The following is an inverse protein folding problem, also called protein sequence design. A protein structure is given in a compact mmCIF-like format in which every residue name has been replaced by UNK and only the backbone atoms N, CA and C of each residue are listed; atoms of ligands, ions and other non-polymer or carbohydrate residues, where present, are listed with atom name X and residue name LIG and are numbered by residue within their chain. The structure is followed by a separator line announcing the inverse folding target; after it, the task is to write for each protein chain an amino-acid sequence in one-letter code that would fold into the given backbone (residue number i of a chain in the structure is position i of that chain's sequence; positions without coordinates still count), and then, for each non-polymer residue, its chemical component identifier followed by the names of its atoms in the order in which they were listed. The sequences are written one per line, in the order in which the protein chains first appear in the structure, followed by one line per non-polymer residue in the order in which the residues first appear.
data_IF_038804048296
#
_entry.id   IF_038804048296
#
_cell.length_a   1.000
_cell.length_b   1.000
_cell.length_c   1.000
_cell.angle_alpha   90.00
_cell.angle_beta   90.00
_cell.angle_gamma   90.00
#
_symmetry.space_group_name_H-M   'P 1'
#
loop_
_entity.id
_entity.type
_entity.pdbx_description
1 polymer ?
#
# COMPACT_ATOMS: atom_id res chain seq x y z
N UNK A 1 -4.07 7.62 -90.24
CA UNK A 1 -4.08 8.67 -89.86
C UNK A 1 -4.02 7.91 -88.10
N UNK A 2 -3.15 8.44 -87.74
CA UNK A 2 -3.06 8.29 -86.30
C UNK A 2 -3.33 9.43 -85.38
N UNK A 3 -4.26 9.00 -84.33
CA UNK A 3 -4.29 10.22 -82.95
C UNK A 3 -3.45 10.26 -82.06
N UNK A 4 -2.42 11.55 -81.95
CA UNK A 4 -1.79 11.61 -80.98
C UNK A 4 -1.83 11.32 -79.52
N UNK A 5 -1.74 10.76 -79.02
CA UNK A 5 -1.70 10.40 -77.48
C UNK A 5 -1.53 11.57 -77.06
N UNK A 6 -2.51 12.37 -75.69
CA UNK A 6 -2.39 13.60 -74.90
C UNK A 6 -1.44 13.54 -73.86
N UNK A 7 -0.38 13.98 -73.65
CA UNK A 7 0.46 13.36 -72.65
C UNK A 7 0.43 14.24 -71.47
N UNK A 8 -0.82 14.95 -71.50
CA UNK A 8 -0.81 16.47 -70.16
C UNK A 8 -1.54 15.18 -68.88
N UNK A 9 -2.35 14.01 -68.93
CA UNK A 9 -2.79 13.70 -68.04
C UNK A 9 -2.18 12.88 -66.90
N UNK A 10 -0.40 12.83 -66.93
CA UNK A 10 0.12 12.32 -65.72
C UNK A 10 0.85 13.05 -64.77
N UNK A 11 0.56 14.73 -64.79
CA UNK A 11 1.47 15.48 -63.96
C UNK A 11 0.71 15.43 -62.61
N UNK A 12 -0.39 15.56 -62.92
CA UNK A 12 -1.78 15.41 -61.43
C UNK A 12 -1.80 14.19 -60.47
N UNK A 13 -0.94 13.05 -60.83
CA UNK A 13 -0.78 11.90 -60.04
C UNK A 13 0.27 11.91 -59.26
N UNK A 14 1.26 12.42 -59.50
CA UNK A 14 2.41 12.86 -58.36
C UNK A 14 2.16 13.64 -57.41
N UNK A 15 1.15 14.60 -57.53
CA UNK A 15 1.11 15.18 -56.22
C UNK A 15 -0.14 14.34 -55.32
N UNK A 16 -0.77 13.78 -56.34
CA UNK A 16 -1.41 12.69 -54.91
C UNK A 16 -0.89 11.82 -54.34
N UNK A 17 0.09 11.40 -54.71
CA UNK A 17 0.81 10.18 -53.97
C UNK A 17 1.56 10.49 -52.95
N UNK A 18 2.07 11.84 -53.32
CA UNK A 18 2.97 12.69 -51.76
C UNK A 18 1.71 13.19 -50.59
N UNK A 19 1.02 13.42 -51.08
CA UNK A 19 -0.27 13.81 -49.21
C UNK A 19 -0.86 12.35 -49.17
N UNK A 20 -1.04 11.91 -49.91
CA UNK A 20 -1.53 9.99 -49.40
C UNK A 20 -0.06 9.83 -47.77
N UNK A 21 1.41 9.64 -48.63
CA UNK A 21 2.75 9.09 -47.85
C UNK A 21 2.99 10.15 -46.85
N UNK A 22 2.93 11.78 -46.96
CA UNK A 22 2.71 12.33 -45.78
C UNK A 22 1.47 12.44 -44.47
N UNK A 23 0.30 11.88 -44.44
CA UNK A 23 -1.07 11.75 -44.41
C UNK A 23 -0.33 10.70 -43.28
N UNK A 24 0.13 9.39 -44.03
CA UNK A 24 0.96 7.84 -43.16
C UNK A 24 1.71 8.23 -42.59
N UNK A 25 2.72 9.19 -42.80
CA UNK A 25 3.76 9.56 -41.71
C UNK A 25 3.31 10.43 -40.56
N UNK A 26 2.26 11.23 -40.90
CA UNK A 26 1.70 12.09 -39.14
C UNK A 26 1.10 10.95 -38.48
N UNK A 27 0.06 10.13 -38.98
CA UNK A 27 -0.53 9.19 -38.51
C UNK A 27 0.48 8.10 -37.39
N UNK A 28 1.74 7.76 -38.28
CA UNK A 28 2.60 6.62 -37.68
C UNK A 28 3.38 7.41 -36.35
N UNK A 29 3.88 8.59 -36.52
CA UNK A 29 4.74 9.56 -35.75
C UNK A 29 3.35 10.01 -34.31
N UNK A 30 2.24 10.43 -34.58
CA UNK A 30 1.12 10.54 -33.52
C UNK A 30 1.24 9.07 -32.92
N UNK A 31 1.05 7.74 -33.63
CA UNK A 31 0.82 6.68 -32.80
C UNK A 31 1.70 6.44 -32.18
N UNK A 32 2.84 6.63 -32.43
CA UNK A 32 4.55 6.19 -31.49
C UNK A 32 4.48 7.23 -30.67
N UNK A 33 4.18 8.60 -30.80
CA UNK A 33 4.31 9.75 -29.77
C UNK A 33 3.01 9.08 -28.48
N UNK A 34 2.05 8.81 -29.07
CA UNK A 34 0.84 8.42 -28.22
C UNK A 34 1.75 7.45 -27.51
N UNK A 35 2.06 6.05 -27.72
CA UNK A 35 2.01 5.11 -27.32
C UNK A 35 3.22 5.28 -26.24
N UNK A 36 4.29 6.32 -26.62
CA UNK A 36 5.58 6.45 -25.72
C UNK A 36 4.98 7.28 -24.67
N UNK A 37 4.11 8.12 -24.79
CA UNK A 37 3.37 8.43 -23.49
C UNK A 37 2.48 7.77 -22.26
N UNK A 38 1.79 7.21 -23.11
CA UNK A 38 0.94 5.96 -22.17
C UNK A 38 1.30 5.14 -21.93
N UNK A 39 2.32 4.50 -22.76
CA UNK A 39 3.21 3.33 -21.94
C UNK A 39 4.45 4.11 -20.98
N UNK A 40 4.68 5.00 -20.68
CA UNK A 40 5.42 5.67 -20.17
C UNK A 40 4.69 5.61 -18.37
N UNK A 41 3.34 6.24 -18.83
CA UNK A 41 2.76 6.49 -17.66
C UNK A 41 2.22 5.24 -17.23
N UNK A 42 1.54 4.20 -17.82
CA UNK A 42 1.48 2.69 -17.61
C UNK A 42 2.54 2.07 -16.67
N UNK A 43 4.07 1.91 -17.46
CA UNK A 43 4.79 1.69 -16.37
C UNK A 43 5.20 2.48 -15.39
N UNK A 44 5.24 3.45 -15.57
CA UNK A 44 5.16 4.61 -14.22
C UNK A 44 4.59 4.40 -13.00
N UNK A 45 3.24 3.60 -13.34
CA UNK A 45 2.22 3.26 -12.26
C UNK A 45 3.01 1.73 -12.17
N UNK A 46 4.15 1.30 -12.57
CA UNK A 46 4.13 -0.30 -12.07
C UNK A 46 6.02 -0.08 -12.17
N UNK A 47 6.34 0.94 -11.84
CA UNK A 47 7.73 0.91 -11.61
C UNK A 47 7.46 0.97 -9.76
N UNK A 48 8.40 -0.58 -9.11
CA UNK A 48 8.19 -0.75 -8.11
C UNK A 48 8.90 0.10 -7.43
N UNK A 49 10.21 1.01 -7.70
CA UNK A 49 10.66 1.87 -7.21
C UNK A 49 10.67 3.50 -7.45
N UNK A 50 10.03 3.69 -8.09
CA UNK A 50 9.07 5.25 -8.87
C UNK A 50 8.16 5.16 -7.61
N UNK A 51 8.58 5.86 -6.17
CA UNK A 51 7.69 6.61 -5.15
C UNK A 51 7.10 7.61 -5.78
N UNK A 52 5.94 8.17 -5.92
CA UNK A 52 5.51 9.63 -6.44
C UNK A 52 5.97 10.74 -5.60
N UNK A 53 6.58 11.87 -5.92
CA UNK A 53 7.03 12.27 -5.06
C UNK A 53 6.36 13.20 -3.87
N UNK A 54 4.93 13.25 -3.83
CA UNK A 54 3.89 13.45 -2.85
C UNK A 54 4.18 12.42 -1.74
N UNK A 55 4.52 11.11 -2.52
CA UNK A 55 4.97 9.89 -1.02
C UNK A 55 6.58 10.19 -0.62
N UNK A 56 7.29 11.03 -1.32
CA UNK A 56 8.42 11.03 -0.24
C UNK A 56 8.66 12.15 0.59
N UNK A 57 7.50 13.35 0.14
CA UNK A 57 7.37 14.23 1.48
C UNK A 57 5.87 13.21 2.41
N UNK A 58 5.67 12.58 2.26
CA UNK A 58 4.68 11.74 2.77
C UNK A 58 5.75 10.46 3.61
N UNK A 59 6.91 10.24 3.07
CA UNK A 59 8.29 9.37 3.99
C UNK A 59 8.83 10.31 4.87
N UNK A 60 8.89 11.20 4.81
CA UNK A 60 9.50 13.03 5.39
C UNK A 60 9.10 13.27 6.67
N UNK A 61 7.99 13.17 6.79
CA UNK A 61 6.84 12.99 7.61
C UNK A 61 6.82 12.03 8.52
N UNK A 62 6.62 10.71 7.99
CA UNK A 62 6.86 9.37 8.90
C UNK A 62 8.00 9.00 9.25
N UNK A 63 9.07 9.40 9.12
CA UNK A 63 10.15 9.61 9.80
C UNK A 63 10.69 10.43 11.42
N UNK A 64 9.19 11.30 11.49
CA UNK A 64 9.32 12.02 12.75
C UNK A 64 9.17 11.42 13.60
N UNK A 65 10.16 11.08 14.63
CA UNK A 65 10.22 10.30 16.03
C UNK A 65 8.58 10.58 16.94
N UNK A 66 8.62 12.09 16.68
CA UNK A 66 7.21 11.84 17.76
C UNK A 66 5.49 11.18 16.70
N UNK A 67 5.49 10.62 16.32
CA UNK A 67 4.48 9.77 16.02
C UNK A 67 4.79 8.28 16.00
N UNK A 68 5.70 7.52 16.39
CA UNK A 68 5.65 6.62 16.96
C UNK A 68 4.47 6.49 17.89
N UNK A 69 3.59 5.74 18.24
CA UNK A 69 3.30 5.30 19.68
C UNK A 69 4.52 4.69 20.58
N UNK A 70 4.87 5.73 20.99
CA UNK A 70 6.29 5.77 21.77
C UNK A 70 6.19 4.62 23.23
N UNK A 71 6.55 3.64 22.37
CA UNK A 71 5.64 2.07 23.22
C UNK A 71 6.41 1.38 22.90
N UNK A 72 7.04 1.06 21.74
CA UNK A 72 8.25 -0.16 21.43
C UNK A 72 9.15 1.13 20.79
N UNK A 73 10.00 0.64 21.74
CA UNK A 73 11.64 1.58 21.59
C UNK A 73 12.46 0.59 20.52
N UNK A 74 13.25 1.22 19.88
CA UNK A 74 13.83 0.88 18.81
C UNK A 74 14.53 -0.63 19.51
N UNK A 75 15.28 -0.80 20.30
CA UNK A 75 15.42 -1.88 20.68
C UNK A 75 14.63 -3.37 21.00
N UNK A 76 13.16 -3.36 21.27
CA UNK A 76 12.34 -3.56 21.21
C UNK A 76 11.53 -4.00 20.10
N UNK A 77 12.20 -3.41 18.57
CA UNK A 77 11.86 -3.92 17.55
C UNK A 77 13.15 -4.81 17.00
N UNK A 78 14.17 -4.24 17.61
CA UNK A 78 15.28 -5.05 16.45
C UNK A 78 15.04 -6.97 17.62
N UNK A 79 14.25 -7.23 18.24
CA UNK A 79 14.04 -8.60 18.90
C UNK A 79 13.06 -9.08 17.89
N UNK A 80 12.36 -8.44 16.54
CA UNK A 80 11.12 -9.42 16.21
C UNK A 80 11.93 -10.22 15.21
N UNK A 81 11.37 -10.94 14.93
CA UNK A 81 11.39 -12.33 13.61
C UNK A 81 10.48 -12.19 12.87
N UNK A 82 10.57 -11.55 11.77
CA UNK A 82 9.46 -11.99 10.85
C UNK A 82 9.91 -13.77 10.13
N UNK A 83 8.59 -14.01 9.38
CA UNK A 83 8.14 -15.62 8.83
C UNK A 83 8.62 -16.60 10.02
N UNK A 84 8.67 -16.04 11.40
CA UNK A 84 8.37 -16.90 12.45
C UNK A 84 7.06 -17.04 13.33
N UNK A 85 6.42 -17.73 14.16
CA UNK A 85 5.00 -17.46 15.03
C UNK A 85 5.81 -16.64 16.12
N UNK A 86 4.90 -15.50 16.74
CA UNK A 86 5.07 -15.08 17.45
C UNK A 86 6.17 -16.01 18.88
N UNK A 87 7.47 -15.56 19.02
CA UNK A 87 8.01 -16.44 20.24
C UNK A 87 7.82 -15.58 21.63
N UNK A 88 8.89 -16.58 22.52
CA UNK A 88 9.04 -15.96 23.91
C UNK A 88 9.66 -14.81 24.19
N UNK A 89 10.61 -14.34 23.17
CA UNK A 89 11.36 -13.04 22.97
C UNK A 89 10.51 -12.03 22.79
N UNK A 90 9.34 -12.20 22.23
CA UNK A 90 8.64 -11.19 21.34
C UNK A 90 7.56 -10.99 22.27
N UNK A 91 7.20 -11.57 23.30
CA UNK A 91 6.26 -11.52 24.24
C UNK A 91 6.25 -10.63 25.11
N UNK A 92 7.85 -9.98 25.76
CA UNK A 92 7.42 -8.65 26.22
C UNK A 92 6.81 -7.14 25.23
N UNK A 93 7.55 -7.29 24.05
CA UNK A 93 7.14 -6.44 23.05
C UNK A 93 5.40 -6.46 22.80
N UNK A 94 5.22 -7.66 22.46
CA UNK A 94 3.71 -7.71 22.46
C UNK A 94 2.73 -7.04 23.16
N UNK A 95 3.11 -7.94 24.74
CA UNK A 95 2.41 -7.46 26.02
C UNK A 95 2.50 -6.06 26.15
N UNK A 96 4.04 -5.26 25.87
CA UNK A 96 3.78 -3.61 26.39
C UNK A 96 2.91 -2.79 25.11
N UNK A 97 2.84 -3.58 23.97
CA UNK A 97 1.79 -2.86 22.85
C UNK A 97 0.34 -3.57 23.21
N UNK A 98 -0.02 -4.63 23.55
CA UNK A 98 -1.80 -4.66 23.91
C UNK A 98 -1.87 -3.49 25.00
N UNK A 99 -1.12 -3.54 26.42
CA UNK A 99 -0.91 -2.60 27.00
C UNK A 99 -1.11 -1.43 27.13
N UNK A 100 -0.40 -0.60 25.60
CA UNK A 100 -1.08 0.57 25.58
C UNK A 100 -2.24 0.72 24.42
N UNK A 101 -2.32 0.01 23.30
CA UNK A 101 -3.34 -0.29 22.82
C UNK A 101 -4.61 -0.33 23.50
N UNK A 102 -4.59 -1.09 24.79
CA UNK A 102 -5.80 -0.85 25.82
C UNK A 102 -5.66 0.32 26.26
N UNK A 103 -4.90 1.22 26.78
CA UNK A 103 -4.83 2.71 27.35
C UNK A 103 -5.29 3.66 26.68
N UNK A 104 -5.41 3.58 24.89
CA UNK A 104 -5.46 4.66 24.14
C UNK A 104 -7.25 4.64 23.82
N UNK A 105 -7.51 5.48 23.59
CA UNK A 105 -9.15 5.77 22.71
C UNK A 105 -8.75 5.52 21.40
N UNK A 106 -9.70 5.16 20.90
CA UNK A 106 -9.65 5.28 19.05
C UNK A 106 -9.30 6.42 18.07
N UNK A 107 -9.66 7.54 18.90
CA UNK A 107 -9.34 8.78 18.92
C UNK A 107 -8.32 9.03 18.55
N UNK A 108 -7.31 9.01 19.51
CA UNK A 108 -5.88 8.87 19.86
C UNK A 108 -4.74 8.25 18.86
N UNK A 109 -6.22 6.77 18.93
CA UNK A 109 -4.78 5.77 17.93
C UNK A 109 -4.93 6.31 16.40
N UNK A 110 -6.03 6.63 15.92
CA UNK A 110 -6.41 7.63 14.58
C UNK A 110 -5.49 8.51 14.53
N UNK A 111 -5.09 9.39 15.27
CA UNK A 111 -4.39 10.52 15.46
C UNK A 111 -3.52 10.49 15.25
N UNK A 112 -2.72 9.71 15.64
CA UNK A 112 -1.15 8.88 15.34
C UNK A 112 -1.12 7.78 14.26
N UNK A 113 -2.17 7.49 13.72
CA UNK A 113 -2.18 6.97 12.65
C UNK A 113 -1.00 7.93 11.63
N UNK A 114 -0.47 6.86 10.36
CA UNK A 114 0.22 7.68 9.29
C UNK A 114 -0.67 7.56 8.07
N UNK A 115 -2.02 6.99 8.49
CA UNK A 115 -3.24 6.99 7.44
C UNK A 115 -3.32 5.41 7.08
N UNK A 116 -3.78 5.47 5.53
CA UNK A 116 -3.77 4.24 4.48
C UNK A 116 -2.73 4.19 4.18
N UNK A 117 -1.96 2.72 4.45
CA UNK A 117 -0.76 2.22 3.87
C UNK A 117 -1.22 1.47 2.81
N UNK A 118 -0.91 0.99 1.69
CA UNK A 118 -1.14 0.07 0.67
C UNK A 118 -0.54 -1.64 1.07
N UNK A 119 -0.69 -2.58 0.82
CA UNK A 119 -0.23 -3.78 1.46
C UNK A 119 0.78 -4.00 0.47
N UNK A 120 1.16 -3.64 -0.30
CA UNK A 120 2.43 -3.34 -1.01
C UNK A 120 3.72 -3.29 -0.62
N UNK A 121 3.52 -1.90 0.29
CA UNK A 121 4.35 -0.78 0.56
C UNK A 121 4.72 -1.54 2.05
N UNK A 122 3.82 -1.91 2.92
CA UNK A 122 3.80 -2.75 4.36
C UNK A 122 4.40 -3.73 4.13
N UNK A 123 4.25 -4.77 3.42
CA UNK A 123 4.57 -5.53 2.98
C UNK A 123 6.32 -6.10 2.37
N UNK A 124 6.47 -4.96 1.78
CA UNK A 124 7.48 -5.40 0.99
C UNK A 124 9.09 -4.23 1.83
N UNK A 125 8.25 -3.27 2.71
CA UNK A 125 9.31 -2.78 3.11
C UNK A 125 9.09 -2.65 5.08
N UNK A 126 9.16 -4.11 5.66
CA UNK A 126 8.44 -4.22 7.20
C UNK A 126 9.49 -2.90 8.00
N UNK A 127 10.64 -3.07 7.81
CA UNK A 127 11.46 -2.28 8.55
C UNK A 127 10.78 -1.05 8.47
N UNK A 128 10.35 -0.32 7.97
CA UNK A 128 9.93 0.97 7.83
C UNK A 128 8.65 1.68 8.34
N UNK A 129 7.74 0.22 8.20
CA UNK A 129 6.41 0.58 8.89
C UNK A 129 6.21 -0.45 10.43
N UNK A 130 7.26 -1.04 10.57
CA UNK A 130 7.10 -1.88 12.09
C UNK A 130 7.06 -0.64 13.01
N UNK A 131 5.96 -1.06 13.99
CA UNK A 131 5.93 -0.19 15.05
C UNK A 131 4.71 1.49 14.95
N UNK A 132 4.73 1.25 13.36
CA UNK A 132 3.72 2.51 13.01
C UNK A 132 2.28 2.14 12.91
N UNK A 133 1.06 2.84 13.26
CA UNK A 133 -0.14 2.55 13.17
C UNK A 133 -0.72 2.93 11.89
N UNK A 134 -0.47 1.87 11.02
CA UNK A 134 -1.67 1.64 9.76
C UNK A 134 -2.96 1.63 9.55
N UNK A 135 -3.66 2.55 8.83
CA UNK A 135 -5.00 2.14 8.67
C UNK A 135 -5.16 1.27 7.44
N UNK A 136 -5.87 0.31 7.79
CA UNK A 136 -6.36 -1.00 6.57
C UNK A 136 -7.84 -0.66 6.67
N UNK A 137 -8.08 -1.10 4.87
CA UNK A 137 -9.19 -1.61 4.33
C UNK A 137 -8.98 -2.33 3.98
N UNK A 138 -10.36 -3.50 4.63
CA UNK A 138 -10.83 -4.66 3.79
C UNK A 138 -11.86 -5.54 4.49
N UNK A 139 -11.96 -6.86 4.21
CA UNK A 139 -13.57 -7.41 4.11
C UNK A 139 -13.22 -8.47 5.31
N UNK A 140 -13.29 -8.87 6.31
CA UNK A 140 -12.85 -9.17 7.62
C UNK A 140 -13.83 -10.96 6.74
N UNK A 141 -12.82 -11.94 6.97
CA UNK A 141 -13.01 -13.11 6.67
C UNK A 141 -13.16 -14.92 7.42
N UNK A 142 -12.30 -13.90 8.21
CA UNK A 142 -12.40 -15.49 9.87
C UNK A 142 -12.51 -14.18 11.35
N UNK A 143 -13.21 -14.25 11.67
CA UNK A 143 -12.82 -14.54 13.77
C UNK A 143 -12.74 -15.45 14.51
N UNK A 144 -11.71 -15.53 14.95
CA UNK A 144 -11.64 -16.19 15.76
C UNK A 144 -11.12 -15.62 17.20
N UNK A 145 -12.14 -16.45 18.24
CA UNK A 145 -11.70 -15.58 19.45
C UNK A 145 -10.48 -16.42 20.03
N UNK A 146 -9.73 -16.44 20.67
CA UNK A 146 -8.57 -16.56 20.61
C UNK A 146 -8.20 -16.95 22.53
N UNK A 147 -8.02 -17.35 23.50
CA UNK A 147 -7.39 -17.40 24.33
C UNK A 147 -5.88 -17.39 24.71
N UNK A 148 -6.07 -16.21 25.65
CA UNK A 148 -4.12 -16.36 26.14
C UNK A 148 -3.70 -17.21 25.73
N UNK A 149 -2.40 -17.88 25.55
CA UNK A 149 -1.64 -19.33 25.96
C UNK A 149 -0.97 -18.70 27.02
N UNK A 150 -0.82 -20.12 27.75
CA UNK A 150 -0.19 -20.14 28.97
C UNK A 150 1.17 -19.86 29.33
N UNK A 151 2.15 -19.77 28.15
CA UNK A 151 3.53 -19.42 28.12
C UNK A 151 2.89 -17.94 28.30
N UNK A 152 2.25 -17.30 27.46
CA UNK A 152 2.15 -15.81 27.66
C UNK A 152 1.04 -15.27 28.68
N UNK A 153 0.87 -16.13 29.77
CA UNK A 153 0.30 -15.83 31.40
C UNK A 153 1.36 -16.14 32.41
N UNK A 154 2.29 -16.84 31.73
CA UNK A 154 3.41 -17.16 33.32
C UNK A 154 4.45 -16.17 33.87
N UNK A 155 4.02 -15.46 32.33
CA UNK A 155 5.83 -14.21 32.05
C UNK A 155 5.14 -12.88 33.08
N UNK A 156 3.75 -12.96 33.38
CA UNK A 156 3.63 -12.35 34.49
C UNK A 156 3.57 -12.57 36.14
N UNK A 157 4.56 -12.95 36.14
CA UNK A 157 5.18 -13.07 37.93
C UNK A 157 4.20 -14.09 38.63
N UNK A 158 3.74 -14.83 37.83
CA UNK A 158 3.29 -16.34 38.53
C UNK A 158 4.41 -16.94 38.53
N UNK A 159 5.56 -16.83 39.64
CA UNK A 159 6.66 -17.60 40.49
C UNK A 159 6.18 -18.67 40.66
N UNK A 160 6.49 -19.84 39.22
CA UNK A 160 6.39 -21.33 39.43
C UNK A 160 6.68 -21.69 41.27
N UNK A 161 6.02 -22.20 41.55
CA UNK A 161 6.30 -22.68 42.73
C UNK A 161 7.46 -23.18 42.83
N UNK A 162 8.75 -22.77 43.42
CA UNK A 162 10.08 -23.33 43.84
C UNK A 162 9.92 -24.56 44.35
N UNK A 163 10.31 -25.27 43.32
CA UNK A 163 10.13 -27.26 43.65
C UNK A 163 11.13 -27.14 44.83
N UNK A 164 10.95 -26.82 45.64
CA UNK A 164 12.05 -26.96 47.11
C UNK A 164 12.25 -28.36 47.00
N UNK A 165 13.60 -28.47 46.77
CA UNK A 165 14.70 -28.97 46.74
C UNK A 165 14.74 -29.02 48.22
N UNK A 166 14.91 -30.82 48.19
CA UNK A 166 14.76 -31.22 50.08
C UNK A 166 16.21 -30.91 49.81
N UNK A 167 16.39 -30.14 51.35
CA UNK A 167 17.16 -29.86 51.44
C UNK A 167 17.80 -31.68 51.93
N UNK A 168 18.36 -32.22 51.72
CA UNK A 168 19.01 -33.39 52.35
C UNK A 168 19.98 -32.97 53.39
N UNK A 169 19.77 -32.98 54.59
CA UNK A 169 20.66 -33.13 55.48
C UNK A 169 22.14 -33.59 55.44
N UNK A 170 23.05 -33.47 55.58
CA UNK A 170 23.90 -33.96 55.98
C UNK A 170 25.18 -32.87 56.70
N UNK A 171 25.32 -33.58 58.01
CA UNK A 171 26.03 -32.29 59.33
C UNK A 171 27.29 -33.09 58.99
N UNK A 172 28.29 -32.21 58.77
CA UNK A 172 29.65 -31.58 59.86
C UNK A 172 30.79 -31.30 58.99
N UNK A 173 31.17 -30.07 59.59
CA UNK A 173 32.39 -29.82 60.10
C UNK A 173 32.26 -28.31 59.92
N UNK A 174 33.50 -27.64 60.96
CA UNK A 174 33.31 -25.90 60.92
C UNK A 174 35.30 -25.49 60.55
N UNK A 175 35.16 -24.30 60.44
CA UNK A 175 36.35 -23.65 60.81
C UNK A 175 37.07 -23.23 59.39
N UNK A 176 36.95 -21.73 59.02
CA UNK A 176 38.01 -21.14 59.51
C UNK A 176 37.81 -19.86 58.46
N UNK A 177 37.31 -18.72 59.45
CA UNK A 177 37.11 -17.27 59.29
C UNK A 177 38.57 -16.56 58.29
N UNK A 178 38.00 -15.66 57.58
CA UNK A 178 38.98 -15.10 56.98
C UNK A 178 38.23 -13.76 56.49
N UNK A 179 38.58 -12.78 56.82
CA UNK A 179 38.07 -11.20 56.74
C UNK A 179 38.97 -10.70 55.86
N UNK A 180 37.72 -10.68 54.64
CA UNK A 180 38.68 -9.29 53.92
C UNK A 180 37.60 -8.35 53.41
N UNK A 181 37.35 -7.24 53.91
CA UNK A 181 36.18 -6.27 53.68
C UNK A 181 36.89 -5.34 52.45
N UNK A 182 36.20 -6.07 50.96
CA UNK A 182 36.35 -4.77 50.12
C UNK A 182 35.09 -4.11 50.18
N UNK A 183 35.01 -2.40 50.29
CA UNK A 183 33.95 -1.58 49.41
C UNK A 183 33.36 -1.98 48.62
N UNK A 184 32.37 -2.66 48.66
CA UNK A 184 31.12 -2.90 47.45
C UNK A 184 30.57 -1.28 47.34
N UNK A 185 30.99 -0.83 45.72
CA UNK A 185 30.28 0.36 45.17
C UNK A 185 28.99 -0.10 45.14
N UNK A 186 28.22 0.77 45.23
CA UNK A 186 26.51 0.70 45.21
C UNK A 186 26.02 -0.12 43.86
N UNK A 187 25.61 -0.95 44.08
CA UNK A 187 25.20 -2.09 43.07
C UNK A 187 23.90 -1.53 42.66
N UNK A 188 23.90 -0.47 41.51
CA UNK A 188 22.46 0.22 41.00
C UNK A 188 21.97 -0.43 39.72
N UNK A 189 21.67 -1.75 39.76
CA UNK A 189 20.97 -2.46 38.76
C UNK A 189 20.07 -3.06 40.10
N UNK A 190 18.76 -3.57 39.40
CA UNK A 190 17.88 -4.40 39.43
C UNK A 190 16.85 -4.02 40.02
N UNK A 191 16.25 -2.82 39.81
CA UNK A 191 14.27 -1.92 39.81
C UNK A 191 13.97 -1.91 38.48
N UNK A 192 14.28 -2.49 37.49
CA UNK A 192 13.57 -2.66 35.80
C UNK A 192 12.83 -3.89 35.95
N UNK A 193 13.05 -5.01 36.40
CA UNK A 193 12.85 -6.28 35.75
C UNK A 193 11.62 -7.29 36.68
N UNK A 194 10.68 -6.22 37.71
CA UNK A 194 9.83 -6.30 37.97
C UNK A 194 8.24 -5.87 37.73
N UNK A 195 7.99 -5.67 36.54
CA UNK A 195 7.20 -5.05 35.87
C UNK A 195 5.99 -6.30 35.60
N UNK A 196 5.38 -6.26 36.90
CA UNK A 196 4.01 -7.17 36.83
C UNK A 196 3.40 -6.42 35.92
N UNK A 197 2.81 -6.71 34.45
CA UNK A 197 2.30 -6.01 33.60
C UNK A 197 0.72 -5.97 33.42
N UNK A 198 -0.21 -6.65 34.49
CA UNK A 198 -1.10 -6.57 35.26
C UNK A 198 -2.47 -6.29 34.35
N UNK A 199 -2.65 -7.39 33.62
CA UNK A 199 -3.48 -7.45 32.08
C UNK A 199 -4.75 -8.11 33.02
N UNK A 200 -5.61 -7.39 32.03
CA UNK A 200 -7.41 -7.79 32.66
C UNK A 200 -8.18 -8.71 31.81
N UNK A 201 -7.85 -8.51 30.76
CA UNK A 201 -8.22 -9.93 29.05
C UNK A 201 -7.29 -11.56 29.38
N UNK A 202 -8.65 -12.07 29.54
CA UNK A 202 -8.15 -13.54 29.42
C UNK A 202 -7.96 -14.25 27.86
N UNK A 203 -8.96 -13.42 26.77
CA UNK A 203 -8.96 -13.27 25.77
C UNK A 203 -8.49 -12.29 24.51
N UNK A 204 -8.17 -12.64 23.32
CA UNK A 204 -8.30 -11.63 22.04
C UNK A 204 -9.17 -12.35 20.92
N UNK A 205 -8.84 -11.61 19.84
CA UNK A 205 -9.61 -12.02 18.88
C UNK A 205 -8.68 -11.55 17.58
N UNK A 206 -8.89 -12.98 16.70
CA UNK A 206 -7.77 -13.29 15.49
C UNK A 206 -8.63 -12.46 14.26
N UNK A 207 -8.40 -11.80 13.70
CA UNK A 207 -9.30 -11.07 12.20
C UNK A 207 -8.17 -11.29 11.22
N UNK A 208 -8.87 -12.30 10.27
CA UNK A 208 -7.90 -12.53 9.10
C UNK A 208 -8.91 -11.37 7.90
N UNK A 209 -8.17 -10.97 7.94
CA UNK A 209 -8.94 -9.61 6.54
C UNK A 209 -8.63 -10.26 5.28
N UNK A 210 -9.14 -9.38 4.33
CA UNK A 210 -8.44 -9.66 2.89
C UNK A 210 -8.86 -8.10 2.45
N UNK A 211 -7.43 -7.80 2.28
CA UNK A 211 -7.34 -6.15 2.55
C UNK A 211 -8.23 -5.74 1.10
N UNK A 212 -8.72 -4.37 0.80
CA UNK A 212 -9.27 -3.63 -0.52
C UNK A 212 -8.32 -3.80 -1.84
N UNK A 213 -7.11 -3.24 -1.62
CA UNK A 213 -5.83 -3.19 -2.41
C UNK A 213 -4.94 -4.27 -2.92
N UNK A 214 -5.54 -5.61 -2.06
CA UNK A 214 -4.66 -6.95 -1.94
C UNK A 214 -5.48 -8.35 -2.06
N UNK A 215 -6.29 -8.45 -3.16
CA UNK A 215 -7.48 -9.25 -2.63
C UNK A 215 -7.01 -10.78 -2.70
N UNK A 216 -5.83 -10.90 -2.98
CA UNK A 216 -5.39 -12.80 -2.87
C UNK A 216 -4.81 -12.87 -1.65
N UNK A 217 -4.26 -11.78 -0.59
CA UNK A 217 -3.11 -12.33 0.39
C UNK A 217 -3.85 -11.46 1.70
N UNK A 218 -3.57 -12.72 2.38
CA UNK A 218 -5.22 -11.95 3.56
C UNK A 218 -3.83 -11.16 4.47
N UNK A 219 -4.25 -10.30 5.59
CA UNK A 219 -4.27 -9.44 6.78
C UNK A 219 -4.28 -10.29 8.08
N UNK A 220 -3.73 -10.94 9.06
CA UNK A 220 -4.16 -10.92 10.21
C UNK A 220 -4.12 -9.77 11.28
N UNK A 221 -4.67 -9.66 11.83
CA UNK A 221 -5.30 -8.43 12.57
C UNK A 221 -5.60 -9.34 14.63
N UNK A 222 -4.94 -9.01 15.41
CA UNK A 222 -4.81 -9.49 16.49
C UNK A 222 -5.72 -8.03 17.15
N UNK A 223 -6.97 -8.25 17.59
CA UNK A 223 -8.08 -7.41 18.09
C UNK A 223 -8.06 -7.42 19.97
N UNK A 224 -7.84 -6.64 20.36
CA UNK A 224 -8.80 -6.27 22.36
C UNK A 224 -10.19 -7.04 22.54
N UNK A 225 -10.95 -6.30 21.37
CA UNK A 225 -12.62 -6.24 21.49
C UNK A 225 -12.66 -6.37 19.61
N UNK A 226 -14.42 -6.79 19.40
CA UNK A 226 -14.88 -6.75 18.50
C UNK A 226 -16.31 -6.14 18.68
N UNK A 227 -17.33 -5.99 17.78
CA UNK A 227 -18.22 -4.72 18.36
C UNK A 227 -18.87 -6.09 18.49
N UNK A 228 -20.18 -5.50 19.47
CA UNK A 228 -21.05 -6.54 19.66
C UNK A 228 -22.23 -6.99 18.18
N UNK A 229 -22.49 -8.66 18.65
CA UNK A 229 -23.05 -8.95 18.09
C UNK A 229 -22.19 -9.25 16.38
N UNK A 230 -20.64 -9.14 16.24
CA UNK A 230 -20.06 -9.46 15.15
C UNK A 230 -19.91 -11.20 15.11
N UNK A 231 -20.46 -12.13 13.97
CA UNK A 231 -20.08 -13.28 14.06
C UNK A 231 -19.02 -13.92 14.28
N UNK A 232 -18.87 -14.70 15.38
CA UNK A 232 -17.21 -14.95 15.27
C UNK A 232 -17.49 -16.58 14.51
N UNK A 233 -16.48 -17.07 14.02
CA UNK A 233 -16.37 -18.14 12.85
C UNK A 233 -15.57 -17.59 11.57
N UNK A 234 -15.99 -18.44 10.79
CA UNK A 234 -15.65 -18.33 9.20
C UNK A 234 -16.64 -17.58 7.99
N UNK A 235 -16.15 -17.67 6.86
CA UNK A 235 -17.28 -16.29 6.19
C UNK A 235 -17.69 -15.19 6.73
N UNK A 236 -17.17 -14.68 7.63
CA UNK A 236 -17.29 -13.17 7.67
C UNK A 236 -17.78 -12.40 6.42
N UNK A 237 -18.17 -11.73 5.69
CA UNK A 237 -18.34 -10.54 4.97
C UNK A 237 -18.37 -9.27 5.39
N UNK A 238 -17.51 -8.92 6.59
CA UNK A 238 -17.79 -7.34 6.93
C UNK A 238 -17.00 -6.47 6.67
N UNK A 239 -17.19 -5.44 6.00
CA UNK A 239 -16.57 -4.22 5.12
C UNK A 239 -15.91 -3.45 6.79
N UNK A 240 -14.59 -3.22 7.10
CA UNK A 240 -13.90 -2.39 7.74
C UNK A 240 -12.96 -1.98 7.75
N UNK A 241 -12.69 -0.70 8.67
CA UNK A 241 -11.58 -0.17 8.40
C UNK A 241 -11.37 -0.12 10.04
N UNK A 242 -9.52 -0.41 9.89
CA UNK A 242 -8.68 -0.99 11.77
C UNK A 242 -7.37 0.13 11.18
N UNK A 243 -7.27 0.58 12.28
CA UNK A 243 -6.38 1.45 12.53
C UNK A 243 -5.38 0.55 13.78
N UNK A 244 -4.12 0.02 13.12
CA UNK A 244 -3.60 -0.77 13.75
C UNK A 244 -1.89 -1.45 13.88
N UNK A 245 -1.23 -1.26 15.19
CA UNK A 245 0.25 -1.49 14.58
C UNK A 245 0.93 -2.54 13.55
N UNK A 246 1.31 -2.44 12.94
CA UNK A 246 2.05 -3.35 12.31
C UNK A 246 3.39 -4.23 13.27
N UNK A 247 3.34 -5.32 12.91
CA UNK A 247 4.05 -5.79 14.19
C UNK A 247 5.09 -6.81 13.18
N UNK A 248 4.90 -7.88 12.50
CA UNK A 248 5.73 -8.81 12.04
C UNK A 248 5.14 -9.21 10.02
N UNK A 249 5.74 -9.67 9.69
CA UNK A 249 5.49 -10.73 8.47
C UNK A 249 5.25 -12.15 9.78
N UNK A 250 4.18 -12.86 9.91
CA UNK A 250 3.48 -13.66 10.67
C UNK A 250 3.73 -15.14 9.83
N UNK A 251 4.20 -16.17 10.34
CA UNK A 251 3.91 -17.29 9.49
C UNK A 251 2.77 -18.47 10.24
N UNK A 252 2.25 -19.00 8.97
CA UNK A 252 1.20 -19.68 9.44
C UNK A 252 0.91 -20.87 8.57
N UNK A 253 0.09 -21.60 8.63
CA UNK A 253 -0.31 -22.89 7.76
C UNK A 253 -1.39 -22.23 6.45
N UNK A 254 -0.69 -22.55 5.87
CA UNK A 254 -1.56 -22.01 4.55
C UNK A 254 -2.44 -23.35 3.92
N UNK A 255 -3.03 -23.61 2.62
CA UNK A 255 -3.89 -24.81 2.27
C UNK A 255 -2.90 -25.98 1.34
N UNK A 256 -1.68 -25.80 1.13
CA UNK A 256 -0.63 -26.42 0.54
C UNK A 256 0.77 -26.39 1.00
N UNK A 257 1.19 -24.90 1.36
CA UNK A 257 2.58 -25.19 2.32
C UNK A 257 2.33 -23.83 3.14
N UNK A 258 3.56 -23.68 4.48
CA UNK A 258 3.75 -22.40 4.98
C UNK A 258 3.74 -21.05 4.23
N UNK A 259 2.92 -20.22 4.42
CA UNK A 259 2.49 -18.70 4.14
C UNK A 259 3.01 -18.02 5.16
N UNK A 260 3.01 -16.72 4.79
CA UNK A 260 3.37 -15.58 5.17
C UNK A 260 2.38 -14.17 5.24
N UNK A 261 2.08 -13.93 6.05
CA UNK A 261 1.31 -12.61 6.14
C UNK A 261 1.34 -11.50 6.90
N UNK A 262 0.97 -10.27 6.96
CA UNK A 262 1.53 -9.06 7.53
C UNK A 262 0.29 -9.30 8.63
N UNK A 263 0.65 -8.88 9.79
CA UNK A 263 0.23 -9.06 11.48
C UNK A 263 0.43 -7.75 11.83
N UNK A 264 -1.12 -7.75 12.29
CA UNK A 264 -0.82 -6.16 13.22
C UNK A 264 -1.73 -6.39 14.67
N UNK A 265 -1.43 -5.87 15.73
CA UNK A 265 -2.69 -5.12 16.49
C UNK A 265 -3.11 -4.27 16.66
N UNK A 266 -4.59 -4.26 16.93
CA UNK A 266 -5.24 -3.10 17.56
C UNK A 266 -6.17 -3.36 18.46
N UNK A 267 -7.10 -2.07 18.85
CA UNK A 267 -7.53 -1.81 20.10
C UNK A 267 -9.16 -2.46 19.32
N UNK A 268 -9.62 -2.24 18.69
CA UNK A 268 -10.85 -2.70 17.57
C UNK A 268 -11.38 -2.05 17.01
N UNK A 269 -11.60 -3.12 15.53
CA UNK A 269 -12.64 -2.39 14.08
C UNK A 269 -13.61 -1.29 14.18
N UNK A 270 -13.69 -0.69 13.30
CA UNK A 270 -14.40 0.45 12.98
C UNK A 270 -15.58 -0.32 12.27
N UNK A 271 -16.60 -0.42 12.40
CA UNK A 271 -17.69 -1.04 10.80
C UNK A 271 -17.15 0.25 9.75
N UNK A 272 -17.45 0.05 8.72
CA UNK A 272 -17.25 0.92 7.58
C UNK A 272 -18.67 0.50 6.80
N UNK A 273 -19.54 1.12 7.34
CA UNK A 273 -20.94 1.16 6.64
C UNK A 273 -20.18 1.60 5.41
N UNK A 274 -20.40 1.57 3.91
CA UNK A 274 -20.56 1.85 2.69
C UNK A 274 -21.28 3.06 2.30
N UNK A 275 -22.15 3.77 3.36
CA UNK A 275 -22.54 5.31 2.69
C UNK A 275 -22.72 6.31 3.05
N UNK A 276 -21.83 6.31 4.23
CA UNK A 276 -21.94 7.81 4.99
C UNK A 276 -20.36 8.37 5.35
N UNK A 277 -19.17 7.21 4.98
CA UNK A 277 -17.93 8.22 5.44
C UNK A 277 -17.63 8.92 4.12
N UNK A 278 -18.74 10.25 3.79
CA UNK A 278 -18.39 11.64 3.09
C UNK A 278 -16.86 11.55 3.26
N UNK A 279 -16.21 11.19 2.50
CA UNK A 279 -14.58 11.23 2.33
C UNK A 279 -14.24 12.02 2.24
N UNK A 280 -13.65 12.49 3.82
CA UNK A 280 -12.99 13.85 4.39
C UNK A 280 -12.10 14.11 3.30
N UNK A 281 -12.62 14.98 2.49
CA UNK A 281 -11.80 15.82 0.99
C UNK A 281 -10.78 16.07 1.73
N UNK A 282 -9.75 14.68 1.88
CA UNK A 282 -8.33 15.23 1.93
C UNK A 282 -8.32 16.44 0.48
N UNK A 283 -8.07 17.43 1.27
CA UNK A 283 -7.63 18.58 0.68
C UNK A 283 -7.03 18.90 -0.54
N UNK A 284 -7.51 18.04 -1.21
CA UNK A 284 -7.31 17.23 -2.68
C UNK A 284 -7.12 19.08 -3.85
N UNK A 285 -5.69 19.85 -3.34
CA UNK A 285 -5.47 20.77 -4.12
C UNK A 285 -6.54 21.07 -5.43
N UNK A 286 -7.49 21.67 -5.28
CA UNK A 286 -8.60 21.72 -6.31
C UNK A 286 -8.12 22.66 -7.51
N UNK A 287 -7.30 22.45 -8.33
CA UNK A 287 -6.76 22.79 -9.77
C UNK A 287 -5.74 21.87 -10.81
N UNK A 288 -5.91 20.75 -10.66
CA UNK A 288 -5.79 20.26 -12.17
C UNK A 288 -6.75 20.01 -12.92
N UNK A 289 -7.70 21.03 -13.05
CA UNK A 289 -8.60 21.00 -14.67
C UNK A 289 -7.56 19.80 -15.33
N UNK A 290 -8.18 18.59 -15.24
CA UNK A 290 -8.31 17.68 -16.31
C UNK A 290 -9.31 17.47 -17.62
N UNK A 291 -8.51 18.24 -18.43
CA UNK A 291 -9.36 18.45 -19.73
C UNK A 291 -9.48 17.22 -20.16
N UNK A 292 -11.53 16.88 -19.63
CA UNK A 292 -11.50 15.41 -20.06
C UNK A 292 -11.44 14.69 -21.71
N UNK A 293 -10.74 13.93 -21.82
CA UNK A 293 -10.54 13.26 -22.63
C UNK A 293 -11.47 13.47 -24.03
N UNK A 294 -12.91 13.74 -23.71
CA UNK A 294 -13.71 14.28 -24.97
C UNK A 294 -13.47 16.03 -25.53
N UNK A 295 -12.67 17.04 -24.87
CA UNK A 295 -12.37 17.89 -25.79
C UNK A 295 -11.24 18.09 -26.43
N UNK A 296 -9.87 16.40 -25.86
CA UNK A 296 -8.95 16.62 -27.04
C UNK A 296 -9.67 15.65 -28.06
N UNK A 297 -10.35 14.91 -27.99
CA UNK A 297 -10.85 14.08 -29.50
C UNK A 297 -11.29 14.94 -30.08
N UNK A 298 -12.53 15.99 -29.48
CA UNK A 298 -13.48 16.99 -30.40
C UNK A 298 -12.55 17.78 -31.03
N UNK A 299 -11.11 17.89 -30.52
CA UNK A 299 -10.43 19.11 -31.14
C UNK A 299 -9.19 18.29 -32.43
N UNK A 300 -9.53 17.20 -32.34
CA UNK A 300 -8.82 16.58 -33.43
C UNK A 300 -9.93 16.47 -34.81
N UNK A 301 -11.00 16.29 -34.20
CA UNK A 301 -11.62 16.01 -35.41
C UNK A 301 -12.14 17.41 -36.51
N UNK A 302 -12.20 18.76 -35.20
CA UNK A 302 -12.06 19.84 -35.80
C UNK A 302 -11.12 20.17 -36.70
N UNK A 303 -10.11 20.06 -36.49
CA UNK A 303 -8.61 20.05 -37.16
C UNK A 303 -8.53 19.38 -38.27
N UNK A 304 -9.06 18.19 -38.19
CA UNK A 304 -8.66 17.43 -39.24
C UNK A 304 -9.71 17.70 -40.57
N UNK A 305 -11.17 17.93 -39.72
CA UNK A 305 -11.99 19.30 -40.93
C UNK A 305 -11.14 19.76 -41.66
N UNK A 306 -10.94 21.05 -40.71
CA UNK A 306 -10.47 22.03 -41.47
C UNK A 306 -9.23 21.33 -42.43
N UNK A 307 -8.44 20.85 -42.42
CA UNK A 307 -7.21 20.51 -42.99
C UNK A 307 -7.72 19.71 -44.43
N UNK A 308 -9.06 19.16 -44.52
CA UNK A 308 -9.58 18.59 -45.98
C UNK A 308 -10.28 19.46 -46.37
N UNK A 309 -11.10 21.01 -45.77
CA UNK A 309 -11.86 21.93 -46.53
C UNK A 309 -10.60 23.25 -47.05
N UNK A 310 -9.31 23.05 -46.11
CA UNK A 310 -8.21 23.69 -46.99
C UNK A 310 -7.79 23.17 -48.44
N UNK A 311 -7.87 21.85 -48.29
CA UNK A 311 -7.16 20.66 -49.18
C UNK A 311 -8.20 21.06 -50.86
N UNK A 312 -9.39 20.97 -50.31
CA UNK A 312 -10.68 20.79 -51.15
C UNK A 312 -10.18 22.95 -51.85
N UNK A 313 -10.14 23.48 -51.02
CA UNK A 313 -10.33 24.86 -51.84
C UNK A 313 -9.09 25.12 -52.65
N UNK A 314 -7.33 24.31 -52.19
CA UNK A 314 -6.67 24.31 -52.54
C UNK A 314 -7.03 23.85 -54.08
N UNK A 315 -7.49 22.03 -54.50
CA UNK A 315 -7.76 21.93 -55.62
C UNK A 315 -8.62 22.11 -56.75
N UNK A 316 -9.85 23.16 -55.86
CA UNK A 316 -10.35 23.99 -56.61
C UNK A 316 -10.17 25.22 -57.53
N UNK A 317 -8.66 25.51 -57.09
CA UNK A 317 -8.49 26.98 -57.48
C UNK A 317 -7.16 26.43 -58.71
N UNK A 318 -6.64 24.88 -58.33
CA UNK A 318 -5.69 24.44 -59.55
C UNK A 318 -6.60 23.80 -61.11
N UNK A 319 -7.68 24.17 -60.99
CA UNK A 319 -8.01 23.86 -62.31
C UNK A 319 -8.11 25.29 -63.30
N UNK A 320 -7.47 25.49 -63.82
CA UNK A 320 -7.28 26.24 -65.30
C UNK A 320 -8.80 26.11 -65.90
N UNK A 321 -9.41 27.13 -65.60
CA UNK A 321 -10.51 27.42 -66.82
C UNK A 321 -10.47 26.77 -68.37
N UNK A 322 -10.98 25.52 -68.74
CA UNK A 322 -10.37 25.63 -70.27
C UNK A 322 -10.74 26.32 -70.84
N UNK A 323 -10.06 26.58 -71.53
CA UNK A 323 -10.17 27.37 -72.27
C UNK A 323 -10.76 27.66 -73.63
N UNK A 324 -12.01 27.97 -74.02
CA UNK A 324 -13.09 27.74 -74.88
C UNK A 324 -12.68 26.91 -76.13
N UNK A 325 -12.87 26.01 -76.66
CA UNK A 325 -12.44 25.21 -77.95
C UNK A 325 -12.82 26.19 -79.09
N UNK A 326 -11.89 26.39 -80.18
CA UNK A 326 -12.07 27.40 -81.31
C UNK A 326 -13.16 26.80 -82.08
N UNK A 327 -14.64 27.91 -82.13
CA UNK A 327 -15.58 27.48 -82.52
C UNK A 327 -15.30 27.03 -84.15
N UNK A 328 -14.40 27.23 -85.01
CA UNK A 328 -14.56 26.65 -86.44
C UNK A 328 -12.74 26.19 -86.58
N UNK A 329 -12.76 25.32 -86.96
CA UNK A 329 -11.30 24.52 -87.17
C UNK A 329 -11.83 24.98 -89.22
N UNK A 330 -11.27 26.03 -89.60
CA UNK A 330 -11.37 25.74 -90.88
C UNK A 330 -9.81 25.11 -91.71
N UNK A 331 -10.67 24.40 -92.68
CA UNK A 331 -9.89 23.07 -93.49
C UNK A 331 -9.82 23.48 -94.83
N UNK A 332 -8.67 23.66 -95.25
CA UNK A 332 -8.45 24.34 -96.75
C UNK A 332 -8.79 22.99 -97.49
#
# INVERSE_FOLDING_TARGET
MAKPIDFRYHKNRRNFSWAILGIGIVLILSWTLFQKETLTFLFSLNDPNRVPPEWMNQMEDISRPERYLDVLTPDMLDGIKDHAPVSASETKTVMRLWNRLNAMTLEEIRDVSIGRVLFAQYFKQPETYRGNVLRIRGTVRLIQKVEIPNWLKKSNGQSSPETENPVSGDVSKPEKQNTNSQPQKPEQINAENNENFGYDFDTFYELWIQPEDNPRDPVLVNTLNIPENWPVGKDSKIPIVIDGVFFKHYLYEGMEDMESTPCFYAKSPLWYWMGKETPQTETRNPERKTIPLIYVVAGAFIFAGLILRFIERRIKQSIPESEPLPDKIDFP
#
